data_IF_034718330809
#
_entry.id   IF_034718330809
#
_cell.length_a   1.000
_cell.length_b   1.000
_cell.length_c   1.000
_cell.angle_alpha   90.00
_cell.angle_beta   90.00
_cell.angle_gamma   90.00
#
_symmetry.space_group_name_H-M   'P 1'
#
loop_
_entity.id
_entity.type
_entity.pdbx_description
1 polymer ?
#
# COMPACT_ATOMS: atom_id res chain seq x y z
N UNK A 1 -8.89 6.53 -4.95
CA UNK A 1 -9.47 8.02 -5.42
C UNK A 1 -9.77 9.07 -4.39
N UNK A 2 -9.34 8.39 -2.73
CA UNK A 2 -9.32 9.31 -1.89
C UNK A 2 -8.72 11.14 -2.10
N UNK A 3 -7.83 11.43 -2.86
CA UNK A 3 -7.20 12.68 -3.31
C UNK A 3 -8.07 13.00 -4.18
N UNK A 4 -8.86 12.49 -5.22
CA UNK A 4 -10.31 13.43 -5.99
C UNK A 4 -10.48 14.33 -5.35
N UNK A 5 -11.47 13.58 -3.34
CA UNK A 5 -12.38 14.18 -2.62
C UNK A 5 -11.64 14.98 -1.32
N UNK A 6 -10.67 14.66 -1.33
CA UNK A 6 -10.13 15.16 0.40
C UNK A 6 -8.22 16.01 0.05
N UNK A 7 -8.60 16.81 0.16
CA UNK A 7 -7.16 17.92 -0.09
C UNK A 7 -6.36 17.53 1.37
N UNK A 8 -5.58 16.41 1.26
CA UNK A 8 -4.64 16.68 2.12
C UNK A 8 -3.57 17.45 2.56
N UNK A 9 -3.31 18.81 1.99
CA UNK A 9 -2.75 19.97 3.02
C UNK A 9 -3.87 20.32 3.41
N UNK A 10 -4.59 20.99 3.49
CA UNK A 10 -5.66 21.65 3.90
C UNK A 10 -6.79 20.66 4.86
N UNK A 11 -6.40 19.74 5.08
CA UNK A 11 -7.27 18.74 5.45
C UNK A 11 -8.85 18.93 5.08
N UNK A 12 -9.26 19.13 4.42
CA UNK A 12 -10.76 19.31 4.24
C UNK A 12 -10.70 18.82 2.62
N UNK A 13 -12.75 18.93 2.35
CA UNK A 13 -13.15 18.37 0.94
C UNK A 13 -12.31 19.26 -0.13
N UNK A 14 -11.96 19.44 -1.30
CA UNK A 14 -11.97 19.94 -2.45
C UNK A 14 -12.83 20.89 -2.65
N UNK A 15 -12.75 21.86 -3.53
CA UNK A 15 -13.18 23.18 -3.69
C UNK A 15 -14.31 22.59 -4.52
N UNK A 16 -13.87 22.21 -5.53
CA UNK A 16 -14.75 21.44 -6.76
C UNK A 16 -16.36 20.42 -6.09
N UNK A 17 -15.87 20.29 -5.15
CA UNK A 17 -17.39 19.76 -4.46
C UNK A 17 -18.49 20.83 -4.33
N UNK A 18 -17.97 21.82 -3.29
CA UNK A 18 -19.14 22.98 -3.08
C UNK A 18 -19.26 23.77 -4.46
N UNK A 19 -18.38 23.62 -5.73
CA UNK A 19 -18.56 24.54 -6.69
C UNK A 19 -19.58 23.25 -7.76
N UNK A 20 -19.73 22.38 -7.12
CA UNK A 20 -21.10 21.34 -7.78
C UNK A 20 -22.15 20.93 -6.70
N UNK A 21 -22.34 21.61 -6.27
CA UNK A 21 -23.06 21.41 -4.73
C UNK A 21 -23.50 20.17 -4.30
N UNK A 22 -22.44 19.34 -4.21
CA UNK A 22 -21.88 18.12 -3.32
C UNK A 22 -21.89 18.25 -1.99
N UNK A 23 -22.66 17.89 -1.58
CA UNK A 23 -22.46 17.71 0.32
C UNK A 23 -21.89 16.39 0.93
N UNK A 24 -20.85 16.00 1.64
CA UNK A 24 -20.31 14.60 1.91
C UNK A 24 -20.19 14.95 3.39
N UNK A 25 -20.37 14.21 4.07
CA UNK A 25 -20.08 13.66 5.60
C UNK A 25 -19.09 14.01 6.08
N UNK A 26 -18.83 15.13 7.14
CA UNK A 26 -17.66 15.21 7.39
C UNK A 26 -17.00 14.48 8.43
N UNK A 27 -15.50 13.90 7.82
CA UNK A 27 -14.94 12.66 8.66
C UNK A 27 -14.56 13.02 9.70
N UNK A 28 -14.96 12.27 11.07
CA UNK A 28 -14.83 12.03 12.70
C UNK A 28 -13.60 10.80 12.85
N UNK A 29 -13.04 11.25 13.77
CA UNK A 29 -12.37 9.69 14.47
C UNK A 29 -12.90 8.43 14.61
N UNK A 30 -12.30 7.62 14.66
CA UNK A 30 -12.98 6.45 14.51
C UNK A 30 -13.09 5.59 15.75
N UNK A 31 -13.05 6.75 17.26
CA UNK A 31 -13.51 6.58 18.49
C UNK A 31 -14.81 7.86 18.46
N UNK A 32 -15.53 7.72 17.46
CA UNK A 32 -16.73 8.59 17.23
C UNK A 32 -17.63 7.03 17.53
N UNK A 33 -18.68 7.04 18.44
CA UNK A 33 -19.79 6.28 18.64
C UNK A 33 -21.40 7.01 18.71
N UNK A 34 -22.10 5.77 17.49
CA UNK A 34 -23.71 6.41 17.79
C UNK A 34 -24.32 5.19 18.29
N UNK A 35 -25.57 5.52 19.04
CA UNK A 35 -26.10 4.91 19.82
C UNK A 35 -27.54 4.37 18.47
N UNK A 36 -27.90 3.02 18.15
CA UNK A 36 -28.39 2.25 17.33
C UNK A 36 -29.37 1.62 18.44
N UNK A 37 -30.59 1.74 18.16
CA UNK A 37 -31.63 0.44 18.47
C UNK A 37 -31.93 -0.51 17.50
N UNK A 38 -31.72 -1.52 18.16
CA UNK A 38 -31.84 -2.80 17.20
C UNK A 38 -32.51 -4.08 17.99
N UNK A 39 -33.77 -4.50 17.63
CA UNK A 39 -34.66 -5.01 18.68
C UNK A 39 -34.98 -4.92 20.05
N UNK A 40 -35.04 -4.00 20.35
CA UNK A 40 -35.45 -3.10 21.46
C UNK A 40 -34.09 -3.10 22.16
N UNK A 41 -33.12 -2.98 21.63
CA UNK A 41 -31.89 -2.98 22.54
C UNK A 41 -30.94 -2.08 21.79
N UNK A 42 -30.56 -1.26 22.60
CA UNK A 42 -29.42 0.25 22.36
C UNK A 42 -28.54 -0.30 22.44
N UNK A 43 -27.43 -0.25 21.35
CA UNK A 43 -26.19 -0.87 21.02
C UNK A 43 -25.36 -0.07 20.73
N UNK A 44 -23.56 0.69 20.74
CA UNK A 44 -22.62 1.08 20.34
C UNK A 44 -22.56 0.63 18.88
N UNK A 45 -22.36 1.92 18.05
CA UNK A 45 -21.72 1.62 16.50
C UNK A 45 -20.78 2.50 16.31
N UNK A 46 -19.61 2.20 16.39
CA UNK A 46 -18.32 2.93 15.35
C UNK A 46 -18.48 3.50 13.58
N UNK A 47 -18.02 4.12 13.36
CA UNK A 47 -18.10 4.72 11.93
C UNK A 47 -17.27 3.73 11.01
N UNK A 48 -16.60 2.76 11.11
CA UNK A 48 -15.87 2.24 10.77
C UNK A 48 -14.54 2.72 9.83
N UNK A 49 -14.03 2.11 9.69
CA UNK A 49 -12.25 2.86 8.83
C UNK A 49 -12.03 2.07 7.67
N UNK A 50 -11.02 2.67 6.88
CA UNK A 50 -11.01 1.79 5.62
C UNK A 50 -9.63 0.64 6.31
N UNK A 51 -9.69 -0.73 5.80
CA UNK A 51 -8.87 -2.10 6.17
C UNK A 51 -6.94 -1.52 5.95
N UNK A 52 -6.76 -1.12 5.33
CA UNK A 52 -5.14 -0.57 5.14
C UNK A 52 -4.82 0.26 6.52
N UNK A 53 -5.55 1.19 6.94
CA UNK A 53 -5.51 1.91 8.45
C UNK A 53 -5.60 1.34 9.35
N UNK A 54 -6.81 0.09 9.67
CA UNK A 54 -7.05 -0.36 10.50
C UNK A 54 -6.05 -1.10 11.19
N UNK A 55 -5.06 -1.89 10.07
CA UNK A 55 -3.98 -3.01 10.41
C UNK A 55 -3.11 -2.01 10.57
N UNK A 56 -2.40 -0.53 10.53
CA UNK A 56 -1.78 0.41 11.41
C UNK A 56 -1.52 0.20 13.14
N UNK A 57 -3.29 0.10 13.11
CA UNK A 57 -3.74 0.73 14.95
C UNK A 57 -2.81 -0.31 15.58
N UNK A 58 -2.27 -1.65 16.05
CA UNK A 58 -1.71 -2.07 16.47
C UNK A 58 -0.31 -1.55 16.88
N UNK A 59 0.10 -1.51 15.65
CA UNK A 59 1.74 -0.85 15.29
C UNK A 59 2.09 0.54 16.27
N UNK A 60 1.00 1.61 15.83
CA UNK A 60 0.56 2.59 16.23
C UNK A 60 0.96 2.75 17.79
N UNK A 61 -0.31 2.31 17.93
CA UNK A 61 -0.51 2.12 19.85
C UNK A 61 0.18 1.61 20.36
N UNK A 62 1.19 0.17 19.75
CA UNK A 62 2.15 -0.31 20.34
C UNK A 62 3.57 0.12 20.30
N UNK A 63 4.02 0.59 19.39
CA UNK A 63 5.49 1.03 18.87
C UNK A 63 5.67 2.59 19.65
N UNK A 64 6.71 2.05 20.65
CA UNK A 64 7.49 3.78 20.66
C UNK A 64 7.71 4.36 19.94
N UNK A 65 8.55 3.58 18.70
CA UNK A 65 9.60 4.14 17.46
C UNK A 65 8.87 4.56 16.18
N UNK A 66 9.65 5.08 15.47
CA UNK A 66 9.35 5.41 14.32
C UNK A 66 9.24 3.99 13.15
N UNK A 67 8.31 3.45 12.54
CA UNK A 67 8.59 2.78 11.77
C UNK A 67 7.69 2.76 9.52
N UNK A 68 8.19 1.32 9.39
CA UNK A 68 7.13 1.59 8.18
C UNK A 68 6.67 0.23 7.83
N UNK A 69 5.21 0.25 8.38
CA UNK A 69 4.51 -1.07 7.85
C UNK A 69 4.19 -1.56 6.42
N UNK A 70 4.82 -2.92 6.19
CA UNK A 70 5.36 -3.05 5.23
C UNK A 70 3.94 -3.99 4.62
N UNK A 71 2.79 -4.15 3.79
CA UNK A 71 1.87 -4.73 3.33
C UNK A 71 2.18 -5.61 2.46
N UNK A 72 2.66 -7.28 2.47
CA UNK A 72 2.68 -7.75 1.27
C UNK A 72 1.87 -8.40 0.59
N UNK A 73 1.53 -8.85 -0.52
CA UNK A 73 0.37 -9.68 -1.08
C UNK A 73 0.52 -9.38 -2.94
N UNK A 74 -0.78 -9.64 -3.54
CA UNK A 74 -0.41 -8.90 -5.17
C UNK A 74 -0.25 -7.66 -5.42
N UNK A 75 0.23 -6.67 -4.34
CA UNK A 75 0.39 -5.46 -4.05
C UNK A 75 1.02 -5.57 -2.72
N UNK A 76 2.66 -4.98 -2.74
CA UNK A 76 3.20 -4.75 -1.53
C UNK A 76 3.08 -3.23 -1.17
N UNK A 77 2.74 -3.08 -0.07
CA UNK A 77 2.19 -1.39 0.26
C UNK A 77 3.09 -1.12 1.65
N UNK A 78 3.53 -0.12 1.02
CA UNK A 78 4.79 0.62 2.48
C UNK A 78 4.18 2.20 3.00
N UNK A 79 3.46 1.95 4.21
CA UNK A 79 2.70 2.94 5.22
C UNK A 79 3.61 2.99 6.00
N UNK A 80 4.27 4.55 6.16
CA UNK A 80 4.71 5.72 6.87
C UNK A 80 4.05 6.64 7.76
N UNK A 81 3.08 6.08 8.93
CA UNK A 81 2.43 7.32 9.52
C UNK A 81 3.00 8.26 10.24
N UNK A 82 4.82 8.28 9.90
CA UNK A 82 5.45 9.48 10.81
C UNK A 82 5.56 10.72 9.30
N UNK A 83 5.65 10.50 8.24
CA UNK A 83 5.82 11.71 7.65
C UNK A 83 5.08 12.50 7.14
N UNK A 84 5.29 13.91 7.44
CA UNK A 84 4.72 15.27 7.55
C UNK A 84 4.48 15.52 6.03
N UNK A 85 5.64 15.43 5.44
CA UNK A 85 5.75 16.37 4.60
C UNK A 85 4.68 16.01 3.32
N UNK A 86 4.07 17.08 2.89
CA UNK A 86 3.20 17.15 1.72
C UNK A 86 3.37 15.89 0.68
N UNK A 87 2.55 15.37 -0.46
CA UNK A 87 2.76 14.05 -1.35
C UNK A 87 2.88 15.44 -2.46
N UNK A 88 3.98 14.88 -2.63
CA UNK A 88 4.38 15.83 -4.04
C UNK A 88 3.90 15.19 -5.55
N UNK A 89 3.52 15.93 -6.55
CA UNK A 89 3.26 15.33 -8.05
C UNK A 89 3.95 14.57 -8.27
N UNK A 90 5.18 14.40 -8.37
CA UNK A 90 5.93 13.99 -8.41
C UNK A 90 5.92 11.89 -8.12
N UNK A 91 5.70 12.09 -6.60
CA UNK A 91 5.32 11.19 -6.02
C UNK A 91 3.92 10.32 -6.15
N UNK A 92 2.90 10.87 -6.62
CA UNK A 92 1.48 10.61 -6.96
C UNK A 92 1.91 10.20 -8.40
N UNK A 93 2.80 10.50 -9.37
CA UNK A 93 3.15 9.57 -10.45
C UNK A 93 3.61 8.24 -10.13
N UNK A 94 4.07 8.51 -9.44
CA UNK A 94 5.56 7.00 -8.84
C UNK A 94 4.75 6.36 -7.66
N UNK A 95 3.19 6.37 -7.85
CA UNK A 95 2.21 5.59 -6.98
C UNK A 95 1.91 5.62 -5.60
N UNK A 96 2.78 6.59 -5.28
CA UNK A 96 2.27 7.42 -3.39
C UNK A 96 1.12 7.91 -3.43
N UNK A 97 0.68 7.48 -2.42
CA UNK A 97 -0.83 7.70 -1.76
C UNK A 97 -0.73 8.52 -0.08
N UNK A 98 -2.07 9.05 0.17
CA UNK A 98 -2.01 9.15 1.35
C UNK A 98 -3.18 9.09 1.63
N UNK A 99 -3.38 8.50 3.01
CA UNK A 99 -4.73 7.74 3.85
C UNK A 99 -4.83 8.78 4.74
N UNK A 100 -6.10 8.33 4.98
CA UNK A 100 -6.44 9.04 6.86
C UNK A 100 -6.73 8.04 7.84
N UNK A 101 -6.02 8.10 8.68
CA UNK A 101 -5.63 7.41 9.60
C UNK A 101 -7.02 7.52 10.98
N UNK A 102 -7.00 6.40 11.91
CA UNK A 102 -8.11 6.30 12.82
C UNK A 102 -8.15 7.84 13.36
N UNK A 103 -7.05 8.54 13.42
CA UNK A 103 -7.32 9.64 14.23
C UNK A 103 -6.79 10.79 13.35
N UNK A 104 -7.66 10.76 11.92
CA UNK A 104 -7.45 11.75 11.09
C UNK A 104 -6.24 12.18 10.45
N UNK A 105 -5.56 11.83 10.66
CA UNK A 105 -4.09 12.32 10.23
C UNK A 105 -3.51 11.71 9.05
N UNK A 106 -3.00 12.49 7.58
CA UNK A 106 -2.34 11.77 6.88
C UNK A 106 -1.30 10.74 7.29
N UNK A 107 -1.48 9.07 6.43
CA UNK A 107 -1.18 8.59 6.41
C UNK A 107 0.00 8.22 4.98
N UNK A 108 1.18 8.76 4.69
CA UNK A 108 1.86 8.59 3.24
C UNK A 108 2.50 7.74 3.38
N UNK A 109 2.03 6.57 1.91
CA UNK A 109 1.98 5.54 0.84
C UNK A 109 2.50 5.16 -0.18
N UNK A 110 3.30 4.33 -0.25
CA UNK A 110 3.55 3.67 -1.62
C UNK A 110 3.09 2.39 -1.98
N UNK A 111 3.02 2.39 -3.51
CA UNK A 111 2.44 0.87 -3.80
C UNK A 111 3.54 0.56 -4.68
N UNK A 112 3.67 -0.62 -4.73
CA UNK A 112 4.28 -1.83 -5.88
C UNK A 112 4.40 -2.71 -6.23
N UNK A 113 3.78 -3.10 -7.57
CA UNK A 113 3.38 -4.45 -7.39
C UNK A 113 3.52 -5.79 -8.03
N UNK A 114 4.23 -5.72 -6.57
CA UNK A 114 5.59 -6.97 -6.42
C UNK A 114 4.98 -8.21 -6.47
N UNK A 115 3.96 -8.13 -6.08
CA UNK A 115 3.44 -10.08 -5.54
C UNK A 115 2.51 -10.31 -7.69
N UNK A 116 2.10 -9.76 -8.10
CA UNK A 116 1.80 -9.91 -9.66
C UNK A 116 3.33 -10.35 -10.33
N UNK A 117 4.33 -9.00 -10.15
CA UNK A 117 5.89 -9.67 -10.87
C UNK A 117 6.16 -10.77 -10.11
N UNK A 118 5.88 -10.86 -9.14
CA UNK A 118 6.60 -12.56 -9.07
C UNK A 118 5.36 -13.39 -9.34
N UNK A 119 4.39 -13.09 -9.38
CA UNK A 119 3.30 -14.34 -9.71
C UNK A 119 3.61 -14.61 -11.30
N UNK A 120 4.06 -13.51 -12.10
CA UNK A 120 4.32 -13.42 -13.67
C UNK A 120 5.51 -14.14 -14.08
N UNK A 121 6.42 -14.05 -12.84
CA UNK A 121 7.68 -14.65 -13.48
C UNK A 121 7.86 -15.78 -12.86
N UNK A 122 7.79 -16.08 -11.41
CA UNK A 122 7.29 -17.85 -11.49
C UNK A 122 6.46 -18.28 -12.38
N UNK A 123 5.40 -17.98 -12.91
CA UNK A 123 4.74 -19.12 -14.19
C UNK A 123 5.65 -18.79 -15.30
N UNK A 124 6.85 -17.52 -15.88
CA UNK A 124 7.65 -17.99 -16.86
C UNK A 124 8.35 -19.21 -16.91
N UNK A 125 9.31 -18.60 -15.43
CA UNK A 125 10.24 -19.51 -15.01
C UNK A 125 9.57 -21.16 -15.24
N UNK A 126 8.28 -21.73 -14.48
CA UNK A 126 7.98 -22.72 -14.17
C UNK A 126 7.61 -23.34 -16.00
N UNK A 127 7.29 -22.15 -16.77
CA UNK A 127 7.37 -22.98 -18.12
C UNK A 127 8.39 -23.32 -18.93
N UNK A 128 9.60 -22.52 -18.61
CA UNK A 128 11.03 -22.51 -19.60
C UNK A 128 11.83 -23.86 -19.10
N UNK A 129 11.53 -24.14 -17.71
CA UNK A 129 12.21 -25.16 -17.22
C UNK A 129 11.03 -26.77 -16.80
N UNK A 130 9.97 -26.62 -17.60
CA UNK A 130 9.10 -27.58 -17.13
C UNK A 130 8.67 -28.10 -15.88
N UNK A 131 8.92 -27.19 -14.61
CA UNK A 131 8.41 -27.48 -13.14
C UNK A 131 7.59 -26.71 -12.74
N UNK A 132 6.91 -27.44 -11.44
CA UNK A 132 5.66 -27.26 -11.13
C UNK A 132 5.83 -25.50 -10.83
N UNK A 133 4.85 -24.38 -10.89
CA UNK A 133 4.95 -22.85 -10.42
C UNK A 133 5.50 -22.97 -9.16
N UNK A 134 5.92 -23.81 -8.35
CA UNK A 134 5.83 -23.63 -7.03
C UNK A 134 7.39 -24.11 -6.70
N UNK A 135 8.08 -24.53 -7.58
CA UNK A 135 9.39 -25.04 -7.77
C UNK A 135 10.65 -24.16 -7.19
N UNK A 136 10.16 -22.48 -7.43
CA UNK A 136 11.41 -21.49 -7.04
C UNK A 136 11.57 -21.60 -5.34
N UNK A 137 10.61 -22.20 -4.60
CA UNK A 137 10.48 -22.39 -3.00
C UNK A 137 11.81 -23.53 -2.83
N UNK A 138 12.07 -24.25 -3.70
CA UNK A 138 12.92 -25.40 -3.41
C UNK A 138 14.23 -24.58 -4.25
N UNK A 139 14.40 -24.14 -4.82
CA UNK A 139 15.76 -23.55 -5.86
C UNK A 139 16.61 -22.77 -4.56
N UNK A 140 17.81 -23.43 -4.48
CA UNK A 140 19.08 -23.10 -3.44
C UNK A 140 20.04 -21.92 -4.11
N UNK A 141 20.10 -21.27 -3.39
CA UNK A 141 21.52 -20.93 -3.61
C UNK A 141 23.16 -21.19 -3.98
N UNK A 142 23.44 -20.98 -5.08
CA UNK A 142 24.35 -21.95 -5.86
C UNK A 142 25.51 -21.01 -5.57
N UNK A 143 26.47 -20.92 -4.63
CA UNK A 143 27.40 -19.65 -4.41
C UNK A 143 28.99 -19.32 -5.44
N UNK A 144 28.76 -20.70 -6.38
CA UNK A 144 29.85 -20.50 -7.35
C UNK A 144 29.07 -20.31 -8.17
N UNK A 145 28.03 -20.54 -9.19
CA UNK A 145 27.05 -19.69 -10.35
C UNK A 145 26.79 -18.12 -9.97
N UNK A 146 26.59 -17.90 -8.60
CA UNK A 146 26.32 -16.54 -8.09
C UNK A 146 27.37 -15.74 -7.87
N UNK A 147 28.49 -16.10 -8.07
CA UNK A 147 30.18 -14.94 -7.71
C UNK A 147 30.78 -15.07 -9.29
N UNK A 148 30.33 -16.37 -9.91
CA UNK A 148 30.96 -16.39 -11.53
C UNK A 148 30.00 -15.33 -11.84
N UNK A 149 29.11 -15.18 -12.02
CA UNK A 149 27.78 -14.66 -12.97
C UNK A 149 28.18 -12.75 -12.57
N UNK A 150 28.27 -12.32 -10.77
CA UNK A 150 28.47 -11.12 -10.67
C UNK A 150 30.03 -10.61 -11.15
N UNK A 151 30.79 -11.50 -11.17
CA UNK A 151 32.44 -11.47 -11.99
C UNK A 151 32.30 -11.10 -13.26
N UNK A 152 31.28 -11.60 -14.45
CA UNK A 152 31.34 -11.45 -15.74
C UNK A 152 30.16 -10.56 -15.93
N UNK A 153 29.21 -10.41 -15.20
CA UNK A 153 28.14 -9.79 -15.99
C UNK A 153 27.93 -7.95 -15.45
N UNK A 154 29.60 -7.70 -15.05
CA UNK A 154 29.74 -5.76 -14.69
C UNK A 154 28.31 -5.85 -14.03
N UNK A 155 28.37 -4.84 -13.28
CA UNK A 155 27.58 -3.73 -12.34
C UNK A 155 26.27 -4.01 -13.61
N UNK A 156 26.04 -4.40 -14.41
CA UNK A 156 24.70 -4.47 -15.54
C UNK A 156 23.16 -5.34 -14.62
N UNK A 157 22.11 -4.55 -14.88
CA UNK A 157 21.10 -5.13 -14.24
C UNK A 157 20.64 -6.03 -15.06
N UNK A 158 19.75 -7.17 -14.00
CA UNK A 158 20.42 -8.49 -14.73
C UNK A 158 18.81 -8.60 -14.56
N UNK A 159 17.82 -8.37 -13.24
CA UNK A 159 16.54 -8.64 -13.24
C UNK A 159 15.51 -7.42 -13.84
N UNK A 160 14.78 -7.22 -14.47
CA UNK A 160 14.34 -6.05 -15.71
C UNK A 160 15.51 -4.98 -15.94
N UNK A 161 16.21 -5.69 -17.09
CA UNK A 161 17.33 -4.87 -17.52
C UNK A 161 16.57 -3.62 -18.99
N UNK A 162 15.06 -4.57 -19.07
CA UNK A 162 14.44 -3.54 -20.65
C UNK A 162 13.58 -2.74 -19.25
N UNK A 163 13.02 -2.51 -17.86
CA UNK A 163 11.93 -2.11 -17.11
C UNK A 163 11.30 -3.37 -17.12
N UNK A 164 10.11 -3.01 -16.12
CA UNK A 164 9.09 -4.19 -15.84
C UNK A 164 8.06 -4.34 -16.45
N UNK A 165 8.61 -4.98 -18.12
CA UNK A 165 7.07 -5.39 -18.53
C UNK A 165 6.01 -6.27 -17.56
N UNK A 166 5.49 -5.89 -16.47
CA UNK A 166 4.18 -6.35 -16.40
C UNK A 166 2.64 -5.01 -16.57
N UNK A 167 1.80 -5.36 -17.29
CA UNK A 167 0.98 -4.54 -17.25
C UNK A 167 -0.09 -4.38 -15.76
N UNK A 168 -0.30 -3.00 -15.85
CA UNK A 168 -0.76 -2.70 -14.54
C UNK A 168 -2.41 -2.39 -14.55
N UNK A 169 -2.88 -2.99 -15.98
CA UNK A 169 -3.91 -3.22 -15.81
C UNK A 169 -5.11 -4.34 -15.28
#
# INVERSE_FOLDING_TARGET
MPYLLWDFDKLKYHQWLTDHNINLPTPQPNSTLCAVEMNGRKLWVGNGIHDSSASLIPYVNGSQNNFILVSTGTWCINMNPFNTEPLTAQQLKSDCLCFLSATLKPIKSSRFFMGHIHEVNAQRLSSYFEVPVEYYKQVKLNNELLINYICHSGKERVFFKKRLFVPIT
#
